data_IF_391207377683
#
_entry.id   IF_391207377683
#
_cell.length_a   1.000
_cell.length_b   1.000
_cell.length_c   1.000
_cell.angle_alpha   90.00
_cell.angle_beta   90.00
_cell.angle_gamma   90.00
#
_symmetry.space_group_name_H-M   'P 1'
#
loop_
_entity.id
_entity.type
_entity.pdbx_description
1 polymer ?
#
# COMPACT_ATOMS: atom_id res chain seq x y z
N UNK A 1 18.34 5.95 -14.04
CA UNK A 1 16.87 6.59 -13.86
C UNK A 1 16.99 8.10 -13.97
N UNK A 2 15.90 8.76 -14.63
CA UNK A 2 15.76 10.18 -14.12
C UNK A 2 14.52 10.27 -14.30
N UNK A 3 13.43 11.49 -13.44
CA UNK A 3 12.68 11.79 -14.06
C UNK A 3 12.08 13.31 -14.67
N UNK A 4 11.42 13.47 -15.76
CA UNK A 4 11.11 14.80 -16.55
C UNK A 4 10.38 15.69 -16.44
N UNK A 5 10.20 16.46 -15.87
CA UNK A 5 9.35 17.25 -15.32
C UNK A 5 9.22 18.61 -16.51
N UNK A 6 8.46 18.32 -17.03
CA UNK A 6 8.55 20.36 -18.27
C UNK A 6 9.90 19.70 -19.71
N UNK A 7 10.77 20.64 -19.20
CA UNK A 7 12.14 20.53 -20.01
C UNK A 7 13.21 19.59 -18.98
N UNK A 8 12.94 19.56 -17.45
CA UNK A 8 14.07 19.73 -16.91
C UNK A 8 14.04 17.79 -16.36
N UNK A 9 15.40 17.86 -16.70
CA UNK A 9 15.94 16.13 -16.66
C UNK A 9 16.31 15.88 -15.24
N UNK A 10 15.93 15.69 -14.17
CA UNK A 10 16.52 15.37 -12.80
C UNK A 10 16.78 13.48 -12.64
N UNK A 11 17.85 13.82 -12.26
CA UNK A 11 18.15 12.28 -11.72
C UNK A 11 17.54 12.01 -10.51
N UNK A 12 17.40 10.69 -10.76
CA UNK A 12 16.38 10.12 -9.17
C UNK A 12 17.64 10.04 -8.00
N UNK A 13 18.74 9.80 -8.28
CA UNK A 13 19.65 9.81 -7.29
C UNK A 13 19.83 11.03 -6.11
N UNK A 14 18.80 12.50 -6.64
CA UNK A 14 18.65 13.60 -5.99
C UNK A 14 17.83 13.43 -4.80
N UNK A 15 16.79 12.41 -4.92
CA UNK A 15 15.99 12.30 -4.32
C UNK A 15 16.58 10.68 -2.82
N UNK A 16 17.30 10.33 -3.03
CA UNK A 16 18.03 9.28 -2.19
C UNK A 16 18.65 9.99 -1.09
N UNK A 17 18.01 9.30 0.54
CA UNK A 17 18.27 10.42 1.64
C UNK A 17 19.14 10.41 2.05
N UNK A 18 19.71 11.28 2.30
CA UNK A 18 21.71 11.44 3.16
C UNK A 18 21.24 10.27 3.95
N UNK A 19 20.60 9.71 5.02
CA UNK A 19 20.69 8.48 5.60
C UNK A 19 21.28 7.30 4.76
N UNK A 20 20.70 7.56 4.00
CA UNK A 20 20.49 6.16 2.72
C UNK A 20 22.31 5.77 2.15
N UNK A 21 22.60 7.46 1.91
CA UNK A 21 23.66 7.45 0.92
C UNK A 21 25.33 7.17 2.45
N UNK A 22 24.39 6.98 3.49
CA UNK A 22 25.90 7.22 4.40
C UNK A 22 25.84 5.50 4.27
N UNK A 23 24.99 4.71 3.84
CA UNK A 23 25.61 2.90 3.80
C UNK A 23 26.51 3.02 2.25
N UNK A 24 27.65 2.25 3.24
CA UNK A 24 28.72 2.07 1.47
C UNK A 24 28.11 1.10 0.41
N UNK A 25 26.77 0.37 0.81
CA UNK A 25 26.44 -0.52 -0.38
C UNK A 25 25.03 -0.71 -0.08
N UNK A 26 24.00 -0.39 -0.88
CA UNK A 26 22.34 -0.90 -0.65
C UNK A 26 21.95 -1.87 -1.25
N UNK A 27 20.57 -2.14 -1.80
CA UNK A 27 19.88 -2.88 -2.29
C UNK A 27 18.45 -2.04 -2.64
N UNK A 28 17.99 -1.41 -3.63
CA UNK A 28 16.69 -1.04 -2.97
C UNK A 28 15.72 -1.71 -4.57
N UNK A 29 14.33 -1.68 -3.95
CA UNK A 29 13.32 -1.42 -5.43
C UNK A 29 12.76 -0.32 -5.35
N UNK A 30 12.85 0.17 -6.52
CA UNK A 30 12.23 0.93 -7.39
C UNK A 30 11.23 1.01 -8.03
N UNK A 31 10.10 1.36 -7.58
CA UNK A 31 8.46 0.96 -8.46
C UNK A 31 8.09 2.27 -8.80
N UNK A 32 7.37 1.96 -9.80
CA UNK A 32 6.48 3.50 -10.28
C UNK A 32 5.57 3.44 -10.79
N UNK A 33 3.91 3.76 -10.63
CA UNK A 33 3.03 4.16 -10.83
C UNK A 33 2.19 4.96 -11.55
N UNK A 34 1.07 5.02 -12.46
CA UNK A 34 0.75 6.24 -13.18
C UNK A 34 -0.60 6.14 -11.88
N UNK A 35 -0.62 7.42 -11.71
CA UNK A 35 -1.88 7.69 -10.95
C UNK A 35 -3.10 8.22 -11.52
N UNK A 36 -4.25 8.14 -11.03
CA UNK A 36 -5.57 7.57 -11.79
C UNK A 36 -6.12 9.41 -11.92
N UNK A 37 -6.01 9.66 -13.29
CA UNK A 37 -6.39 11.29 -13.37
C UNK A 37 -7.62 11.70 -12.99
N UNK A 38 -7.34 12.20 -11.56
CA UNK A 38 -8.63 13.28 -10.83
C UNK A 38 -8.11 14.33 -11.59
N UNK A 39 -9.30 15.10 -11.60
CA UNK A 39 -9.26 16.46 -12.43
C UNK A 39 -8.73 17.81 -11.50
N UNK A 40 -8.57 17.61 -10.00
CA UNK A 40 -8.31 18.01 -8.96
C UNK A 40 -7.37 18.23 -9.01
N UNK A 41 -5.99 17.19 -9.52
CA UNK A 41 -4.66 17.48 -8.70
C UNK A 41 -4.09 17.57 -9.91
N UNK A 42 -3.13 18.97 -10.07
CA UNK A 42 -1.63 19.51 -10.96
C UNK A 42 -0.88 19.32 -9.60
N UNK A 43 -0.33 18.16 -10.20
CA UNK A 43 1.45 18.51 -9.47
C UNK A 43 1.83 19.11 -10.04
N UNK A 44 1.89 20.37 -9.72
CA UNK A 44 3.16 21.36 -10.39
C UNK A 44 4.49 21.61 -9.18
N UNK A 45 4.66 20.34 -9.09
CA UNK A 45 6.08 20.60 -8.11
C UNK A 45 6.60 19.09 -7.44
N UNK A 46 7.93 18.73 -7.32
CA UNK A 46 7.91 17.20 -6.74
C UNK A 46 7.75 17.26 -5.28
N UNK A 47 6.91 16.52 -5.08
CA UNK A 47 6.75 16.18 -3.09
C UNK A 47 7.25 14.99 -2.96
N UNK A 48 7.72 15.10 -2.15
CA UNK A 48 8.38 14.00 -0.96
C UNK A 48 7.84 13.51 0.09
N UNK A 49 7.36 12.13 0.07
CA UNK A 49 7.14 11.58 0.75
C UNK A 49 7.95 10.13 2.04
N UNK A 50 8.47 10.41 2.96
CA UNK A 50 9.21 9.04 3.58
C UNK A 50 7.88 8.25 4.07
N UNK A 51 7.78 6.84 4.01
CA UNK A 51 7.45 5.96 4.27
C UNK A 51 8.17 4.87 5.05
N UNK A 52 8.02 4.20 6.49
CA UNK A 52 9.08 2.99 6.61
C UNK A 52 10.17 3.21 5.81
N UNK A 53 10.64 2.17 5.06
CA UNK A 53 12.03 1.92 4.81
C UNK A 53 12.11 2.63 3.25
N UNK A 54 10.87 3.15 2.59
CA UNK A 54 10.90 3.96 1.49
C UNK A 54 10.80 5.62 1.52
N UNK A 55 11.04 5.67 0.76
CA UNK A 55 10.77 7.46 -0.29
C UNK A 55 9.74 7.20 -1.41
N UNK A 56 8.93 8.30 -1.26
CA UNK A 56 8.10 8.30 -2.54
C UNK A 56 8.05 9.61 -2.75
N UNK A 57 7.91 9.82 -4.33
CA UNK A 57 8.18 10.68 -5.12
C UNK A 57 7.03 10.80 -5.81
N UNK A 58 6.13 11.89 -5.47
CA UNK A 58 5.30 11.85 -6.26
C UNK A 58 5.44 13.76 -7.38
N UNK A 59 5.05 13.37 -8.54
CA UNK A 59 5.24 14.50 -9.66
C UNK A 59 4.49 13.81 -10.55
N UNK A 60 4.00 15.26 -11.66
CA UNK A 60 3.73 15.46 -12.74
C UNK A 60 4.80 15.37 -14.29
N UNK A 61 4.51 14.20 -15.25
CA UNK A 61 5.85 14.12 -15.72
C UNK A 61 6.35 12.91 -16.30
N UNK A 62 7.18 12.59 -16.84
CA UNK A 62 7.57 11.14 -17.33
C UNK A 62 8.55 11.22 -16.37
N UNK A 63 8.45 9.38 -16.39
CA UNK A 63 10.04 8.29 -15.94
C UNK A 63 10.45 8.15 -16.96
N UNK A 64 11.59 8.00 -16.73
CA UNK A 64 12.96 7.14 -18.29
C UNK A 64 13.70 6.21 -17.08
N UNK A 65 13.22 5.18 -17.62
CA UNK A 65 13.47 3.79 -17.12
C UNK A 65 14.63 3.01 -18.28
N UNK A 66 15.01 1.87 -17.78
CA UNK A 66 15.66 0.52 -18.77
C UNK A 66 14.70 0.09 -18.73
N UNK A 67 15.11 -0.95 -20.10
CA UNK A 67 14.32 -1.89 -20.24
C UNK A 67 15.31 -3.55 -19.60
N UNK A 68 14.44 -4.65 -19.39
CA UNK A 68 14.71 -5.53 -19.10
C UNK A 68 16.32 -6.80 -19.49
N UNK A 69 16.66 -6.03 -20.73
CA UNK A 69 17.72 -7.01 -21.10
C UNK A 69 19.69 -6.24 -20.99
N UNK A 70 19.50 -5.29 -20.14
CA UNK A 70 20.61 -4.93 -19.59
C UNK A 70 21.16 -4.23 -18.09
N UNK A 71 21.99 -5.28 -17.93
CA UNK A 71 22.81 -5.28 -16.72
C UNK A 71 23.75 -3.87 -16.81
N UNK A 72 23.57 -3.12 -16.26
CA UNK A 72 23.97 -1.57 -16.19
C UNK A 72 24.74 -1.09 -15.06
N UNK A 73 25.89 -0.59 -15.33
CA UNK A 73 26.82 0.37 -14.23
C UNK A 73 26.97 1.39 -14.80
N UNK A 74 25.69 2.08 -14.05
CA UNK A 74 25.98 3.95 -14.12
C UNK A 74 27.16 4.34 -12.67
N UNK A 75 27.96 4.95 -13.59
CA UNK A 75 28.59 6.02 -12.53
C UNK A 75 28.63 7.39 -12.62
N UNK A 76 28.07 8.53 -11.32
CA UNK A 76 27.53 9.23 -11.38
C UNK A 76 28.60 10.45 -11.83
N UNK A 77 28.52 11.40 -12.41
CA UNK A 77 28.25 12.24 -13.21
C UNK A 77 28.15 12.04 -14.64
N UNK A 78 28.22 10.98 -15.19
CA UNK A 78 27.83 10.49 -16.59
C UNK A 78 26.17 11.14 -16.66
N UNK A 79 25.65 11.28 -17.17
CA UNK A 79 24.82 11.19 -18.25
C UNK A 79 24.65 10.31 -19.19
N UNK A 80 24.45 8.78 -18.68
CA UNK A 80 24.02 7.89 -19.53
C UNK A 80 23.72 7.50 -21.26
N UNK A 81 24.99 8.07 -21.87
CA UNK A 81 24.59 7.90 -23.21
C UNK A 81 24.32 6.24 -23.66
N UNK A 82 22.77 6.04 -22.88
CA UNK A 82 22.26 4.69 -23.34
C UNK A 82 21.48 4.95 -24.37
N UNK A 83 21.61 4.37 -25.34
CA UNK A 83 20.55 4.06 -26.47
C UNK A 83 19.03 3.56 -26.78
N UNK A 84 18.89 3.00 -25.16
CA UNK A 84 17.58 2.62 -24.97
C UNK A 84 17.00 2.83 -23.69
N UNK A 85 16.44 4.03 -23.65
CA UNK A 85 15.89 4.50 -22.23
C UNK A 85 14.31 4.73 -23.00
N UNK A 86 13.55 3.51 -22.21
CA UNK A 86 11.72 3.99 -22.37
C UNK A 86 11.81 4.66 -20.98
N UNK A 87 10.52 5.70 -22.21
CA UNK A 87 9.49 6.46 -21.38
C UNK A 87 8.62 6.66 -21.64
N UNK A 88 8.27 6.86 -20.08
CA UNK A 88 6.55 6.69 -19.92
C UNK A 88 6.03 7.51 -20.55
N UNK A 89 4.32 7.54 -20.52
CA UNK A 89 3.62 8.50 -20.80
C UNK A 89 3.82 9.67 -19.84
N UNK A 90 3.57 11.24 -20.45
CA UNK A 90 3.28 11.96 -19.56
C UNK A 90 2.41 12.02 -18.46
N UNK A 91 2.15 12.11 -17.52
CA UNK A 91 0.98 12.41 -16.44
C UNK A 91 1.46 12.33 -15.27
N UNK A 92 0.52 11.80 -14.42
CA UNK A 92 1.01 11.79 -12.43
C UNK A 92 1.10 10.93 -12.34
N UNK A 93 2.85 10.81 -11.84
CA UNK A 93 3.38 9.52 -11.66
C UNK A 93 3.82 9.74 -9.81
N UNK A 94 3.41 8.10 -9.12
CA UNK A 94 4.37 7.94 -8.22
C UNK A 94 5.44 6.96 -8.17
N UNK A 95 6.36 7.79 -7.57
CA UNK A 95 7.62 6.50 -7.78
C UNK A 95 7.89 6.23 -5.88
N UNK A 96 8.39 4.66 -6.46
CA UNK A 96 8.69 4.47 -4.45
C UNK A 96 10.05 3.53 -4.47
N UNK A 97 10.93 4.28 -4.14
CA UNK A 97 12.47 3.85 -3.98
C UNK A 97 12.44 3.20 -2.41
N UNK A 98 12.84 1.81 -1.86
CA UNK A 98 12.50 1.48 -0.83
C UNK A 98 13.63 0.78 -0.91
N UNK A 99 14.08 0.78 1.09
CA UNK A 99 16.04 -0.09 0.89
C UNK A 99 15.08 -1.74 1.26
N UNK A 100 16.03 -2.63 0.88
CA UNK A 100 15.78 -3.79 1.38
C UNK A 100 17.66 -4.25 2.23
N UNK A 101 16.35 -4.76 3.39
CA UNK A 101 17.31 -4.55 4.60
C UNK A 101 17.55 -5.89 4.48
N UNK A 102 17.33 -7.28 3.54
CA UNK A 102 17.21 -8.46 3.65
C UNK A 102 17.40 -9.17 2.58
N UNK A 103 17.83 -9.68 1.88
CA UNK A 103 17.68 -10.58 0.35
C UNK A 103 16.69 -11.59 0.27
N UNK A 104 15.81 -11.74 1.43
CA UNK A 104 14.55 -12.42 1.22
C UNK A 104 13.16 -11.54 1.38
N UNK A 105 13.27 -10.42 1.36
CA UNK A 105 11.60 -9.80 1.21
C UNK A 105 12.00 -8.64 0.52
N UNK A 106 12.19 -8.91 -0.82
CA UNK A 106 12.02 -8.52 -1.84
C UNK A 106 10.89 -6.89 -2.32
N UNK A 107 10.21 -7.72 -2.58
CA UNK A 107 8.78 -7.61 -2.93
C UNK A 107 7.74 -7.10 -1.89
N UNK A 108 8.28 -7.82 -1.10
CA UNK A 108 6.80 -7.52 0.27
C UNK A 108 7.07 -5.89 0.60
N UNK A 109 8.09 -5.45 0.98
CA UNK A 109 9.06 -3.69 1.41
C UNK A 109 7.90 -2.97 0.35
N UNK A 110 8.14 -2.58 -1.10
CA UNK A 110 7.84 -2.08 -1.43
C UNK A 110 6.50 -2.28 -1.93
N UNK A 111 5.70 -3.35 -1.93
CA UNK A 111 3.77 -3.48 -2.31
C UNK A 111 3.67 -2.79 -0.54
N UNK A 112 4.37 -3.20 0.60
CA UNK A 112 3.64 -2.77 1.90
C UNK A 112 3.64 -1.39 1.85
N UNK A 113 5.06 -0.37 1.23
CA UNK A 113 5.01 1.07 1.38
C UNK A 113 3.96 1.87 0.34
N UNK A 114 3.38 1.39 -0.93
CA UNK A 114 2.16 1.47 -1.84
C UNK A 114 1.38 0.80 -1.39
N UNK A 115 1.20 -0.15 -0.39
CA UNK A 115 0.09 -0.52 0.43
C UNK A 115 -0.38 0.26 1.47
N UNK A 116 0.34 1.50 2.19
CA UNK A 116 0.38 2.71 3.13
C UNK A 116 -0.27 3.76 1.97
N UNK A 117 0.12 3.40 0.80
CA UNK A 117 -0.18 4.83 -0.11
C UNK A 117 -2.02 4.56 0.00
N UNK A 118 -1.95 3.62 -0.58
CA UNK A 118 -3.64 2.97 -1.10
C UNK A 118 -4.32 3.10 0.49
N UNK A 119 -4.17 3.06 1.58
CA UNK A 119 -4.43 3.13 2.95
C UNK A 119 -4.78 5.05 3.41
N UNK A 120 -3.92 5.42 3.24
CA UNK A 120 -3.71 7.14 2.51
C UNK A 120 -4.61 7.93 2.01
N UNK A 121 -4.81 7.45 0.49
CA UNK A 121 -5.21 8.43 -0.41
C UNK A 121 -6.71 7.54 -1.11
N UNK A 122 -6.95 6.07 -0.65
CA UNK A 122 -7.60 4.86 -1.75
C UNK A 122 -6.78 4.23 -1.93
N UNK A 123 -7.20 3.45 -1.93
CA UNK A 123 -6.37 2.13 -2.76
C UNK A 123 -6.04 2.01 -4.37
N UNK A 124 -7.60 2.87 -4.82
CA UNK A 124 -7.40 3.24 -6.57
C UNK A 124 -6.69 4.05 -6.94
N UNK A 125 -6.10 4.66 -5.89
CA UNK A 125 -4.55 5.99 -6.59
C UNK A 125 -4.40 5.36 -7.81
N UNK A 126 -3.70 4.23 -7.97
CA UNK A 126 -3.08 3.63 -9.43
C UNK A 126 -3.71 3.02 -9.81
N UNK A 127 -3.59 3.52 -11.26
CA UNK A 127 -4.00 3.40 -12.37
C UNK A 127 -3.17 1.72 -12.90
N UNK A 128 -2.00 2.02 -13.15
CA UNK A 128 -1.04 1.06 -13.84
C UNK A 128 0.29 1.25 -13.31
N UNK A 129 1.00 0.04 -12.59
CA UNK A 129 2.50 0.11 -12.70
C UNK A 129 3.11 0.01 -13.82
N UNK A 130 4.19 1.27 -13.71
CA UNK A 130 4.75 1.81 -15.24
C UNK A 130 5.59 0.49 -15.03
N UNK A 131 6.76 0.08 -13.54
CA UNK A 131 7.81 -0.71 -13.66
C UNK A 131 7.67 -0.97 -12.36
N UNK A 132 8.59 -2.34 -11.83
CA UNK A 132 8.98 -2.64 -10.40
C UNK A 132 10.60 -3.08 -11.02
N UNK A 133 11.53 -2.29 -10.55
CA UNK A 133 13.23 -2.47 -10.48
C UNK A 133 14.03 -3.04 -9.48
N UNK A 134 14.74 -3.77 -9.37
CA UNK A 134 15.72 -3.53 -8.02
C UNK A 134 16.95 -2.85 -8.47
N UNK A 135 17.95 -2.66 -7.52
CA UNK A 135 18.71 -1.46 -8.13
C UNK A 135 19.65 -1.68 -6.66
N UNK A 136 21.05 -1.92 -6.90
CA UNK A 136 21.86 -2.32 -6.38
C UNK A 136 22.83 -0.87 -6.48
N UNK A 137 23.23 -0.19 -5.34
CA UNK A 137 23.85 1.34 -5.09
C UNK A 137 25.25 1.13 -4.49
N UNK A 138 25.94 1.44 -4.82
CA UNK A 138 27.00 1.23 -3.87
C UNK A 138 27.83 2.54 -4.20
N UNK A 139 27.85 3.68 -3.04
CA UNK A 139 28.62 4.72 -3.14
C UNK A 139 30.27 5.06 -2.75
N UNK A 140 30.50 5.75 -3.59
CA UNK A 140 31.80 5.99 -3.23
C UNK A 140 31.76 7.47 -3.23
N UNK A 141 32.31 8.43 -2.19
CA UNK A 141 33.05 9.59 -2.52
C UNK A 141 32.13 10.70 -3.19
N UNK A 142 30.43 10.32 -2.40
CA UNK A 142 29.59 10.84 -3.13
C UNK A 142 28.42 10.87 -4.42
N UNK A 143 29.62 9.51 -5.12
CA UNK A 143 29.36 8.97 -6.29
C UNK A 143 28.57 7.76 -6.27
N UNK A 144 27.12 7.08 -6.85
CA UNK A 144 26.37 6.50 -6.58
C UNK A 144 26.73 5.22 -7.85
N UNK A 145 26.81 4.01 -7.56
CA UNK A 145 26.85 3.01 -9.00
C UNK A 145 25.66 1.98 -8.86
N UNK A 146 24.78 1.78 -10.22
CA UNK A 146 23.34 1.27 -10.23
C UNK A 146 23.44 -0.19 -10.72
N UNK A 147 22.82 -1.07 -10.44
CA UNK A 147 22.76 -2.48 -11.08
C UNK A 147 21.08 -2.83 -11.18
N UNK A 148 20.64 -3.40 -12.00
CA UNK A 148 18.79 -3.69 -12.10
C UNK A 148 18.51 -5.24 -13.43
N UNK A 149 17.88 -5.73 -12.01
CA UNK A 149 16.61 -6.90 -12.77
C UNK A 149 15.50 -6.10 -12.86
N UNK A 150 15.13 -6.70 -14.11
CA UNK A 150 13.61 -5.32 -14.31
C UNK A 150 12.16 -6.68 -14.50
N UNK A 151 11.14 -6.00 -13.43
CA UNK A 151 10.12 -7.03 -14.12
C UNK A 151 9.28 -5.90 -14.49
N UNK A 152 8.10 -5.94 -15.32
CA UNK A 152 6.93 -5.15 -15.69
C UNK A 152 5.19 -5.94 -15.62
N UNK A 153 4.56 -5.35 -14.71
CA UNK A 153 3.38 -6.05 -14.89
C UNK A 153 2.21 -5.03 -14.78
N UNK A 154 0.85 -5.10 -15.31
CA UNK A 154 0.09 -4.34 -15.16
C UNK A 154 -1.31 -4.47 -14.56
N UNK A 155 -1.42 -3.28 -14.23
CA UNK A 155 -2.53 -3.88 -13.04
C UNK A 155 -3.94 -3.02 -13.77
N UNK A 156 -5.01 -3.50 -12.98
CA UNK A 156 -6.01 -3.50 -13.73
C UNK A 156 -7.26 -1.99 -13.00
N UNK A 157 -8.07 -1.53 -13.85
CA UNK A 157 -8.46 -0.55 -13.60
C UNK A 157 -9.69 -0.67 -12.73
N UNK A 158 -9.86 0.48 -11.54
CA UNK A 158 -11.36 0.70 -10.88
C UNK A 158 -11.14 2.55 -10.22
N UNK A 159 -12.03 2.82 -10.64
CA UNK A 159 -12.76 4.06 -9.52
C UNK A 159 -11.24 5.05 -9.77
N UNK A 160 -11.77 6.92 -9.81
CA UNK A 160 -10.83 8.09 -9.25
C UNK A 160 -10.80 8.21 -8.23
N UNK A 161 -9.36 8.23 -7.34
CA UNK A 161 -8.90 8.67 -6.06
C UNK A 161 -9.38 10.19 -6.36
N UNK A 162 -9.12 10.96 -5.12
CA UNK A 162 -9.25 12.24 -5.07
C UNK A 162 -7.77 12.84 -3.84
N UNK A 163 -6.97 12.69 -4.67
CA UNK A 163 -5.27 13.46 -4.28
C UNK A 163 -5.57 14.64 -4.39
N UNK A 164 -5.97 15.42 -3.20
CA UNK A 164 -5.79 16.89 -2.80
C UNK A 164 -4.74 17.23 -2.13
N UNK A 165 -4.58 18.69 -1.60
CA UNK A 165 -3.49 19.13 -1.16
C UNK A 165 -4.09 18.67 0.72
N UNK A 166 -5.30 18.38 0.76
CA UNK A 166 -5.45 18.00 2.16
C UNK A 166 -5.32 16.39 2.48
N UNK A 167 -5.69 15.77 1.77
CA UNK A 167 -5.01 14.30 1.16
C UNK A 167 -3.60 13.96 1.74
N UNK A 168 -3.02 15.00 0.90
CA UNK A 168 -1.34 14.85 0.75
C UNK A 168 -0.68 15.22 2.73
N UNK A 169 -1.63 16.47 3.14
CA UNK A 169 -1.22 16.64 4.94
C UNK A 169 -1.54 15.09 5.72
N UNK A 170 -2.97 14.51 5.55
CA UNK A 170 -3.09 13.63 5.83
C UNK A 170 -2.34 12.10 5.59
N UNK A 171 -1.78 12.25 4.09
CA UNK A 171 -0.49 11.62 3.94
C UNK A 171 0.78 11.78 5.21
N UNK A 172 0.60 12.36 5.08
CA UNK A 172 2.01 13.21 5.74
C UNK A 172 2.09 12.73 7.11
N UNK A 173 0.74 13.20 7.97
CA UNK A 173 0.47 12.88 9.41
C UNK A 173 0.58 11.24 9.85
N UNK A 174 -1.02 10.10 8.67
CA UNK A 174 -0.10 9.00 8.69
C UNK A 174 1.26 8.26 8.54
N UNK A 175 1.75 8.88 7.79
CA UNK A 175 3.48 8.23 7.63
C UNK A 175 4.23 8.51 8.66
N UNK A 176 4.32 9.76 9.75
CA UNK A 176 4.88 10.21 10.46
C UNK A 176 4.36 9.35 12.05
N UNK A 177 3.24 8.91 11.81
CA UNK A 177 2.54 8.37 12.80
C UNK A 177 2.99 6.63 12.52
N UNK A 178 3.05 6.34 11.99
CA UNK A 178 4.03 4.60 11.29
C UNK A 178 5.14 4.71 11.53
N UNK A 179 6.26 6.23 11.61
CA UNK A 179 7.52 6.17 11.74
C UNK A 179 7.92 6.36 13.09
N UNK A 180 6.61 5.89 14.24
CA UNK A 180 6.98 6.47 15.48
C UNK A 180 6.17 5.04 16.32
N UNK A 181 5.86 4.32 15.18
CA UNK A 181 5.31 3.20 15.68
C UNK A 181 6.61 1.88 16.52
N UNK A 182 6.43 1.23 17.74
CA UNK A 182 7.89 0.70 17.61
C UNK A 182 7.88 -0.68 16.70
N UNK A 183 8.77 -1.54 16.37
CA UNK A 183 9.81 -2.33 15.16
C UNK A 183 8.63 -3.45 15.39
N UNK A 184 7.61 -3.86 16.35
CA UNK A 184 7.23 -4.90 16.43
C UNK A 184 5.55 -4.60 15.41
N UNK A 185 4.85 -3.66 16.28
CA UNK A 185 3.67 -2.97 15.51
C UNK A 185 3.98 -2.52 13.91
N UNK A 186 5.35 -1.66 13.66
CA UNK A 186 5.35 -1.29 12.33
C UNK A 186 5.78 -2.37 11.51
N UNK A 187 6.16 -3.28 11.97
CA UNK A 187 6.54 -4.81 11.10
C UNK A 187 5.07 -5.28 10.48
N UNK A 188 4.08 -5.70 11.96
CA UNK A 188 2.75 -5.88 11.82
C UNK A 188 1.65 -5.03 10.73
N UNK A 189 1.71 -3.95 11.20
CA UNK A 189 1.24 -2.60 9.87
C UNK A 189 1.83 -2.81 8.58
N UNK A 190 3.22 -2.83 8.49
CA UNK A 190 3.86 -3.15 7.31
C UNK A 190 3.34 -4.84 6.15
N UNK A 191 3.05 -5.56 7.00
CA UNK A 191 2.93 -7.08 6.11
C UNK A 191 1.32 -7.31 5.92
N UNK A 192 0.72 -5.99 6.84
CA UNK A 192 -0.81 -6.04 7.02
C UNK A 192 -1.48 -5.01 5.60
N UNK A 193 -0.83 -4.55 5.42
CA UNK A 193 -0.98 -3.63 4.31
C UNK A 193 -0.34 -4.10 2.97
N UNK A 194 0.84 -4.72 2.74
CA UNK A 194 1.08 -5.75 1.73
C UNK A 194 -0.45 -6.74 1.51
N UNK A 195 -1.04 -7.56 2.25
CA UNK A 195 -1.48 -8.45 2.00
C UNK A 195 -3.71 -7.55 1.66
N UNK A 196 -3.39 -6.53 2.58
CA UNK A 196 -4.54 -5.45 2.19
C UNK A 196 -4.37 -5.35 0.47
N UNK A 197 -3.15 -4.74 0.17
CA UNK A 197 -3.16 -4.66 -1.35
C UNK A 197 -3.17 -5.59 -2.14
N UNK A 198 -2.51 -7.07 -2.06
CA UNK A 198 -3.07 -8.04 -2.65
C UNK A 198 -4.60 -8.16 -3.03
N UNK A 199 -5.22 -8.05 -2.22
CA UNK A 199 -6.79 -8.72 -1.92
C UNK A 199 -7.37 -7.78 -2.99
N UNK A 200 -7.01 -6.59 -3.19
CA UNK A 200 -7.66 -5.99 -4.08
C UNK A 200 -7.86 -6.10 -5.87
N UNK A 201 -6.69 -7.11 -6.09
CA UNK A 201 -6.66 -7.44 -7.60
C UNK A 201 -6.85 -8.96 -7.25
N UNK A 202 -8.01 -9.41 -6.43
CA UNK A 202 -8.08 -11.06 -6.43
C UNK A 202 -9.38 -11.07 -6.71
N UNK A 203 -10.06 -12.51 -7.04
CA UNK A 203 -11.27 -13.16 -7.01
C UNK A 203 -12.08 -12.64 -5.50
N UNK A 204 -13.15 -12.96 -5.78
CA UNK A 204 -13.97 -12.58 -4.25
C UNK A 204 -13.85 -13.31 -3.11
N UNK A 205 -13.56 -14.90 -3.14
CA UNK A 205 -12.71 -15.59 -2.43
C UNK A 205 -11.55 -14.97 -1.15
N UNK A 206 -10.49 -15.12 -2.58
CA UNK A 206 -9.11 -14.58 -2.17
C UNK A 206 -8.66 -13.31 -1.60
N UNK A 207 -10.07 -12.50 -2.16
CA UNK A 207 -9.76 -11.08 -1.87
C UNK A 207 -10.64 -11.07 -0.27
N UNK A 208 -11.69 -11.72 0.06
CA UNK A 208 -11.81 -12.17 1.49
C UNK A 208 -10.87 -12.23 2.45
N UNK A 209 -9.86 -13.49 2.12
CA UNK A 209 -8.61 -14.26 2.66
C UNK A 209 -8.20 -13.23 2.83
N UNK A 210 -7.32 -12.99 2.02
CA UNK A 210 -6.17 -11.83 1.92
C UNK A 210 -6.85 -10.62 3.18
N UNK A 211 -7.64 -10.05 2.99
CA UNK A 211 -8.30 -8.60 4.06
C UNK A 211 -8.46 -9.73 5.34
N UNK A 212 -8.59 -10.62 5.87
CA UNK A 212 -8.81 -11.61 6.63
C UNK A 212 -7.21 -11.74 7.51
N UNK A 213 -6.07 -11.89 6.86
CA UNK A 213 -5.12 -12.30 7.15
C UNK A 213 -4.43 -10.95 7.01
N UNK A 214 -5.08 -9.69 6.64
CA UNK A 214 -4.61 -8.37 7.05
C UNK A 214 -4.93 -7.86 8.24
N UNK A 215 -6.10 -8.11 8.72
CA UNK A 215 -6.47 -7.87 10.06
C UNK A 215 -6.05 -8.93 10.97
N UNK A 216 -5.79 -10.20 10.82
CA UNK A 216 -5.11 -11.21 11.74
C UNK A 216 -3.82 -10.89 12.30
N UNK A 217 -3.13 -10.42 11.25
CA UNK A 217 -1.82 -9.72 11.15
C UNK A 217 -1.53 -9.15 11.97
N UNK A 218 -2.37 -7.65 11.52
CA UNK A 218 -2.47 -6.79 12.47
C UNK A 218 -2.98 -6.36 14.06
N UNK A 219 -4.54 -7.30 14.05
CA UNK A 219 -5.13 -6.85 15.19
C UNK A 219 -4.88 -7.72 16.37
N UNK A 220 -4.12 -9.41 15.84
CA UNK A 220 -3.88 -10.12 17.07
C UNK A 220 -2.49 -10.98 17.04
N UNK A 221 -2.64 -11.30 18.68
CA UNK A 221 -0.77 -11.51 18.69
C UNK A 221 -0.50 -13.44 18.40
N UNK A 222 -2.38 -13.67 18.35
CA UNK A 222 -2.28 -15.27 18.17
C UNK A 222 -3.27 -15.60 17.30
N UNK A 223 -3.84 -16.88 17.66
CA UNK A 223 -5.41 -17.59 16.98
C UNK A 223 -6.30 -16.41 17.54
N UNK A 224 -6.22 -15.67 18.63
CA UNK A 224 -7.30 -15.42 19.43
C UNK A 224 -7.82 -13.75 18.47
N UNK A 225 -9.40 -14.07 18.38
CA UNK A 225 -9.99 -13.09 17.50
C UNK A 225 -10.36 -12.16 18.66
N UNK A 226 -10.59 -12.84 19.67
CA UNK A 226 -11.01 -11.94 20.65
C UNK A 226 -10.53 -10.40 21.16
N UNK A 227 -9.67 -10.44 20.40
CA UNK A 227 -8.09 -8.83 21.14
C UNK A 227 -9.05 -7.95 19.63
N UNK A 228 -9.84 -8.36 18.85
CA UNK A 228 -10.27 -7.63 17.48
C UNK A 228 -11.44 -6.79 18.30
N UNK A 229 -12.37 -7.74 18.81
CA UNK A 229 -14.06 -7.48 19.06
C UNK A 229 -13.21 -6.09 20.63
N UNK A 230 -12.16 -6.40 21.22
CA UNK A 230 -11.91 -5.53 22.91
C UNK A 230 -11.44 -4.49 21.74
N UNK A 231 -10.46 -4.55 20.87
CA UNK A 231 -9.82 -3.45 20.22
C UNK A 231 -11.01 -2.45 19.83
N UNK A 232 -12.39 -2.50 18.97
CA UNK A 232 -13.33 -2.33 18.43
C UNK A 232 -14.18 -1.29 19.98
N UNK A 233 -14.81 -2.73 20.82
CA UNK A 233 -15.46 -2.02 21.54
C UNK A 233 -15.07 -0.65 22.72
N UNK A 234 -13.71 -1.11 22.66
CA UNK A 234 -12.71 0.47 23.23
C UNK A 234 -12.60 1.80 22.50
N UNK A 235 -12.85 1.03 21.15
CA UNK A 235 -12.89 2.48 20.17
C UNK A 235 -14.31 3.13 20.05
N UNK A 236 -15.12 2.20 19.94
CA UNK A 236 -16.76 2.62 19.51
C UNK A 236 -17.27 2.98 20.81
N UNK A 237 -16.99 2.48 22.18
CA UNK A 237 -17.50 2.68 23.32
C UNK A 237 -18.61 2.29 23.58
N UNK A 238 -18.84 0.90 22.88
CA UNK A 238 -19.72 -0.38 22.88
C UNK A 238 -19.51 -1.43 23.84
N UNK A 239 -20.53 -1.79 24.94
CA UNK A 239 -19.77 -3.03 25.24
C UNK A 239 -19.42 -4.53 24.54
N UNK A 240 -18.80 -5.42 25.10
CA UNK A 240 -18.26 -6.25 24.33
C UNK A 240 -18.99 -7.47 23.90
N UNK A 241 -20.38 -7.56 24.04
CA UNK A 241 -21.38 -8.17 23.50
C UNK A 241 -22.24 -7.43 22.22
N UNK A 242 -22.18 -5.99 22.33
CA UNK A 242 -23.04 -5.11 21.30
C UNK A 242 -22.04 -5.38 20.33
N UNK A 243 -20.33 -5.02 20.39
CA UNK A 243 -19.27 -5.26 19.64
C UNK A 243 -19.58 -6.72 18.75
N UNK A 244 -19.50 -7.56 19.80
CA UNK A 244 -19.28 -8.87 18.59
C UNK A 244 -20.65 -9.18 18.07
N UNK A 245 -21.42 -8.67 17.94
CA UNK A 245 -23.12 -8.72 17.27
C UNK A 245 -23.19 -7.46 15.78
N UNK A 246 -22.63 -6.80 15.98
CA UNK A 246 -22.52 -5.23 15.50
C UNK A 246 -21.20 -5.55 14.12
N UNK A 247 -20.15 -5.79 14.52
CA UNK A 247 -18.68 -5.88 13.82
C UNK A 247 -19.31 -7.30 13.09
N UNK A 248 -19.91 -8.66 13.79
CA UNK A 248 -19.95 -9.87 13.24
C UNK A 248 -18.42 -10.63 13.13
N UNK A 249 -17.38 -9.86 13.46
CA UNK A 249 -15.83 -10.44 13.57
C UNK A 249 -15.62 -11.82 14.02
N UNK A 250 -16.74 -12.74 14.78
CA UNK A 250 -16.63 -13.96 15.81
C UNK A 250 -17.12 -14.85 13.85
N UNK A 251 -18.50 -14.44 13.37
CA UNK A 251 -19.03 -14.95 12.16
C UNK A 251 -17.73 -14.72 11.21
N UNK A 252 -16.86 -13.76 10.86
CA UNK A 252 -16.37 -13.72 9.76
C UNK A 252 -15.01 -14.48 9.70
N UNK A 253 -14.51 -14.96 11.16
CA UNK A 253 -13.34 -15.13 11.47
C UNK A 253 -14.15 -17.05 11.26
N UNK A 254 -14.98 -17.34 11.71
CA UNK A 254 -15.88 -19.12 11.61
C UNK A 254 -15.93 -19.13 9.58
N UNK A 255 -15.84 -18.38 9.08
CA UNK A 255 -16.21 -17.92 7.70
C UNK A 255 -15.14 -18.67 6.88
N UNK A 256 -14.31 -17.64 7.44
CA UNK A 256 -12.73 -17.95 7.16
C UNK A 256 -12.33 -19.79 7.38
N UNK A 257 -12.42 -20.01 8.52
CA UNK A 257 -12.04 -20.87 8.89
C UNK A 257 -13.00 -22.57 7.94
N UNK A 258 -14.22 -22.34 7.63
CA UNK A 258 -15.06 -23.06 6.52
C UNK A 258 -14.61 -22.99 4.87
N UNK A 259 -14.14 -21.36 4.68
CA UNK A 259 -13.62 -21.86 3.50
C UNK A 259 -11.88 -22.66 3.24
N UNK A 260 -11.05 -21.77 4.25
CA UNK A 260 -9.55 -22.64 4.57
C UNK A 260 -9.62 -24.22 4.62
N UNK A 261 -10.45 -25.25 5.63
CA UNK A 261 -10.25 -25.88 6.28
C UNK A 261 -11.08 -27.03 5.89
N UNK A 262 -12.43 -26.52 5.21
CA UNK A 262 -13.46 -27.67 4.49
C UNK A 262 -13.80 -27.19 3.17
N UNK A 263 -13.35 -25.97 2.64
CA UNK A 263 -13.37 -25.74 0.92
C UNK A 263 -14.38 -25.43 0.85
N UNK A 264 -15.40 -24.73 1.71
CA UNK A 264 -16.85 -23.90 1.36
C UNK A 264 -16.52 -22.90 0.41
N UNK A 265 -17.55 -22.66 -0.90
CA UNK A 265 -17.28 -21.42 -1.33
C UNK A 265 -18.60 -20.63 -0.96
N UNK A 266 -18.75 -19.56 -0.98
CA UNK A 266 -19.51 -18.43 -0.48
C UNK A 266 -19.67 -17.52 -2.00
N UNK A 267 -21.08 -16.76 -2.35
CA UNK A 267 -20.82 -16.04 -3.40
C UNK A 267 -21.07 -15.04 -2.44
N UNK A 268 -19.67 -14.25 -2.47
CA UNK A 268 -19.62 -12.91 -1.85
C UNK A 268 -19.08 -11.69 -2.78
N UNK A 269 -20.65 -10.94 -2.57
CA UNK A 269 -20.47 -9.80 -3.51
C UNK A 269 -19.68 -8.67 -2.77
N UNK A 270 -19.91 -7.43 -4.07
CA UNK A 270 -18.56 -6.32 -3.45
C UNK A 270 -18.90 -5.23 -2.32
N UNK A 271 -20.13 -5.66 -1.68
CA UNK A 271 -20.57 -4.76 -0.53
C UNK A 271 -20.08 -5.61 0.75
N UNK A 272 -19.60 -6.53 0.18
CA UNK A 272 -19.35 -7.66 1.81
C UNK A 272 -17.72 -7.38 1.93
N UNK A 273 -17.19 -7.44 0.35
CA UNK A 273 -15.83 -7.14 0.35
C UNK A 273 -15.01 -5.66 1.07
N UNK A 274 -16.18 -4.80 0.71
CA UNK A 274 -16.30 -3.53 1.00
C UNK A 274 -16.45 -3.26 2.56
N UNK A 275 -17.26 -4.02 2.92
CA UNK A 275 -17.09 -3.68 4.67
C UNK A 275 -16.40 -4.35 5.54
N UNK A 276 -15.63 -5.19 4.60
CA UNK A 276 -14.20 -6.18 5.34
C UNK A 276 -13.24 -4.98 5.11
N UNK A 277 -13.09 -4.51 4.01
CA UNK A 277 -12.30 -3.44 3.90
C UNK A 277 -12.14 -2.16 4.96
N UNK A 278 -13.45 -1.48 5.12
CA UNK A 278 -13.82 -0.85 6.05
C UNK A 278 -13.09 -1.11 7.13
N UNK A 279 -13.56 -2.10 7.80
CA UNK A 279 -13.48 -2.83 9.28
C UNK A 279 -11.83 -3.31 9.19
N UNK A 280 -10.82 -3.33 8.11
CA UNK A 280 -9.63 -3.17 8.14
C UNK A 280 -8.59 -1.99 8.56
N UNK A 281 -9.47 -1.23 7.49
CA UNK A 281 -9.09 0.57 7.51
C UNK A 281 -9.30 0.85 9.16
N UNK A 282 -10.52 0.51 9.17
CA UNK A 282 -10.98 1.23 10.89
C UNK A 282 -10.14 0.79 11.90
N UNK A 283 -9.34 -0.48 11.86
CA UNK A 283 -8.41 -1.54 12.58
C UNK A 283 -7.07 -0.69 12.69
N UNK A 284 -6.52 -0.56 11.12
CA UNK A 284 -5.39 -0.26 11.00
C UNK A 284 -5.56 1.38 11.70
N UNK A 285 -6.42 2.17 11.41
CA UNK A 285 -6.37 3.70 11.74
C UNK A 285 -6.48 3.63 13.69
N UNK A 286 -6.97 3.09 14.09
CA UNK A 286 -6.79 2.43 15.84
C UNK A 286 -5.51 2.18 15.90
N UNK A 287 -5.22 1.15 15.74
CA UNK A 287 -3.45 0.77 15.50
C UNK A 287 -2.10 1.56 15.43
N UNK A 288 -2.41 2.78 14.51
CA UNK A 288 -1.56 3.36 13.97
C UNK A 288 -1.25 4.82 14.44
N UNK A 289 -3.03 5.37 15.21
CA UNK A 289 -2.93 5.87 16.15
C UNK A 289 -3.26 7.61 15.76
N UNK A 290 -3.98 7.43 14.35
CA UNK A 290 -4.36 8.77 13.64
C UNK A 290 -5.84 8.79 14.11
N UNK A 291 -6.12 10.18 13.94
CA UNK A 291 -7.25 10.29 14.45
C UNK A 291 -8.21 9.31 14.07
N UNK A 292 -9.18 9.01 14.64
CA UNK A 292 -9.89 8.19 14.47
C UNK A 292 -10.75 8.49 13.05
N UNK A 293 -10.28 7.69 11.84
CA UNK A 293 -11.62 8.21 11.01
C UNK A 293 -12.11 6.60 11.11
N UNK A 294 -13.57 6.91 11.29
CA UNK A 294 -14.80 5.60 11.35
C UNK A 294 -15.10 5.05 10.05
N UNK A 295 -13.84 4.32 9.11
CA UNK A 295 -14.08 3.83 8.06
C UNK A 295 -15.49 2.89 7.43
N UNK A 296 -15.69 2.75 9.31
CA UNK A 296 -17.34 1.71 8.72
C UNK A 296 -18.56 2.89 9.27
N UNK A 297 -18.73 3.78 9.78
CA UNK A 297 -19.32 4.47 9.68
C UNK A 297 -19.88 5.20 8.22
N UNK A 298 -18.45 5.38 7.85
CA UNK A 298 -18.52 5.91 6.28
C UNK A 298 -19.42 4.84 5.53
N UNK A 299 -18.83 3.98 5.48
CA UNK A 299 -19.53 2.66 4.77
C UNK A 299 -20.96 2.40 5.24
N UNK A 300 -21.17 2.24 6.22
CA UNK A 300 -23.11 1.93 6.92
C UNK A 300 -24.30 3.39 6.14
N UNK A 301 -23.31 4.41 6.13
CA UNK A 301 -23.46 5.46 5.85
C UNK A 301 -24.17 5.57 4.13
N UNK A 302 -23.14 5.22 3.46
CA UNK A 302 -23.22 4.72 1.83
C UNK A 302 -23.67 3.26 1.28
N UNK A 303 -24.14 3.14 2.67
CA UNK A 303 -24.93 1.31 2.26
C UNK A 303 -26.02 1.59 3.34
N UNK A 304 -26.64 2.03 3.46
CA UNK A 304 -27.61 2.01 4.77
C UNK A 304 -28.73 0.69 5.03
N UNK A 305 -28.78 -0.16 3.70
CA UNK A 305 -29.34 -1.20 3.88
C UNK A 305 -28.56 -2.40 3.61
N UNK A 306 -26.99 -2.02 4.00
CA UNK A 306 -26.32 -3.54 3.97
C UNK A 306 -26.04 -3.59 5.50
N UNK A 307 -26.27 -4.70 6.23
CA UNK A 307 -26.52 -5.09 7.84
C UNK A 307 -25.41 -6.50 7.77
N UNK A 308 -24.68 -6.44 8.17
CA UNK A 308 -23.49 -7.48 8.07
C UNK A 308 -24.13 -9.50 8.66
N UNK A 309 -24.63 -9.21 9.56
CA UNK A 309 -25.20 -9.94 9.71
C UNK A 309 -26.76 -10.77 8.78
N UNK A 310 -27.59 -9.75 9.03
CA UNK A 310 -28.30 -10.34 7.63
C UNK A 310 -27.47 -10.93 6.45
N UNK A 311 -26.38 -10.08 5.98
CA UNK A 311 -26.01 -10.61 4.61
C UNK A 311 -25.53 -12.21 4.90
N UNK A 312 -24.61 -12.33 5.96
CA UNK A 312 -24.23 -13.50 6.39
C UNK A 312 -25.06 -14.72 6.41
N UNK A 313 -26.58 -14.29 6.93
CA UNK A 313 -27.36 -15.20 6.89
C UNK A 313 -28.10 -15.82 5.25
N UNK A 314 -28.07 -14.76 4.50
CA UNK A 314 -28.42 -14.57 3.36
C UNK A 314 -27.79 -15.51 2.28
N UNK A 315 -26.56 -15.65 2.39
CA UNK A 315 -25.22 -16.04 1.39
C UNK A 315 -25.22 -17.55 2.72
N UNK A 316 -26.24 -18.41 3.35
CA UNK A 316 -26.20 -19.45 4.22
C UNK A 316 -25.05 -19.78 5.12
N UNK A 317 -24.96 -18.99 5.56
CA UNK A 317 -24.20 -18.78 6.69
C UNK A 317 -24.38 -18.27 7.99
N UNK A 318 -25.46 -19.80 8.30
CA UNK A 318 -26.25 -19.77 9.53
C UNK A 318 -24.67 -20.39 10.74
N UNK A 319 -24.09 -19.47 11.45
CA UNK A 319 -23.79 -20.32 12.89
C UNK A 319 -24.71 -20.50 13.58
#
# INVERSE_FOLDING_TARGET
>A
MFIKIGDEKIGIKQYIPDLWRARRKLRMAVTAYYLNPSPQININKVVLLDVLNSRIIFFHGQVAYYGSNVNKVCFAGDTPTLNHETLSNESNIVLCMSILLDDHYTETIADSSIGILGYIFHPDIFEERIFYLFVDVEFEKSDAIYSSDVSIHVLPKKDVPIFNQDTLVNAIEISNAILKLDGITATKVAMSHHWFMKSLNQSRIDSFLMLWFAIEILATSSTNISEINTLLSKNYNLPLLQTQNHFAVGKLFGMRSKIVHYGFTYHLDLNFLNYVRALYLTISSIIIGIPFKNYLADFETRQPKFEINTYLKNIGYSK
#
